data_IF_777382159925
#
_entry.id   IF_777382159925
#
_cell.length_a   1.000
_cell.length_b   1.000
_cell.length_c   1.000
_cell.angle_alpha   90.00
_cell.angle_beta   90.00
_cell.angle_gamma   90.00
#
_symmetry.space_group_name_H-M   'P 1'
#
loop_
_entity.id
_entity.type
_entity.pdbx_description
1 polymer ?
#
# COMPACT_ATOMS: atom_id res chain seq x y z
N UNK A 1 5.87 -1.97 11.09
CA UNK A 1 5.77 -3.78 11.01
C UNK A 1 6.08 -3.99 9.16
N UNK A 2 7.46 -4.19 8.80
CA UNK A 2 7.83 -3.68 7.52
C UNK A 2 7.96 -5.74 6.71
N UNK A 3 6.65 -5.91 6.04
CA UNK A 3 6.62 -7.18 5.29
C UNK A 3 8.00 -7.48 4.18
N UNK A 4 8.53 -8.20 4.53
CA UNK A 4 9.72 -8.52 3.59
C UNK A 4 9.29 -9.14 2.35
N UNK A 5 8.01 -10.04 2.18
CA UNK A 5 7.15 -10.50 1.00
C UNK A 5 5.57 -10.31 1.31
N UNK A 6 5.17 -10.06 0.72
CA UNK A 6 3.57 -9.79 0.96
C UNK A 6 2.86 -11.30 -0.46
N UNK A 7 1.89 -11.66 -0.49
CA UNK A 7 0.86 -12.59 -1.22
C UNK A 7 -0.14 -11.86 -1.34
N UNK A 8 -0.46 -11.84 -2.28
CA UNK A 8 -1.87 -11.23 -2.56
C UNK A 8 -2.63 -12.49 -3.18
N UNK A 9 -3.33 -13.47 -2.82
CA UNK A 9 -4.35 -14.18 -3.39
C UNK A 9 -6.16 -13.61 -3.80
N UNK A 10 -6.29 -13.67 -5.21
CA UNK A 10 -7.61 -13.33 -5.71
C UNK A 10 -8.41 -14.89 -5.85
N UNK A 11 -9.10 -15.04 -5.04
CA UNK A 11 -10.37 -16.05 -5.41
C UNK A 11 -11.02 -16.02 -5.90
N UNK A 12 -11.63 -16.50 -7.29
CA UNK A 12 -12.84 -16.51 -7.55
C UNK A 12 -13.16 -17.92 -7.98
N UNK A 13 -14.71 -17.89 -8.06
CA UNK A 13 -15.22 -19.08 -7.51
C UNK A 13 -14.97 -19.79 -9.45
N UNK A 14 -14.59 -19.88 -10.23
CA UNK A 14 -13.91 -20.37 -11.49
C UNK A 14 -12.35 -20.11 -11.58
N UNK A 15 -11.50 -19.37 -11.01
CA UNK A 15 -10.71 -19.39 -11.26
C UNK A 15 -9.90 -18.45 -9.99
N UNK A 16 -8.64 -18.88 -9.72
CA UNK A 16 -7.57 -17.66 -8.81
C UNK A 16 -6.42 -17.52 -9.37
N UNK A 17 -6.03 -15.96 -8.76
CA UNK A 17 -4.67 -15.56 -9.04
C UNK A 17 -3.92 -15.41 -7.98
N UNK A 18 -2.56 -15.26 -7.94
CA UNK A 18 -2.05 -14.59 -7.10
C UNK A 18 -0.89 -13.57 -7.28
N UNK A 19 -0.52 -12.73 -6.37
CA UNK A 19 0.62 -11.95 -6.74
C UNK A 19 1.41 -11.80 -5.87
N UNK A 20 2.72 -11.88 -6.00
CA UNK A 20 3.49 -12.19 -4.90
C UNK A 20 4.91 -10.61 -4.97
N UNK A 21 4.45 -10.52 -4.07
CA UNK A 21 5.63 -9.01 -3.68
C UNK A 21 6.84 -8.71 -2.65
N UNK A 22 7.86 -8.68 -3.05
CA UNK A 22 9.29 -9.13 -2.42
C UNK A 22 10.22 -8.05 -2.59
N UNK A 23 10.69 -8.17 -1.72
CA UNK A 23 12.37 -7.45 -2.29
C UNK A 23 13.57 -8.08 -2.43
N UNK A 24 13.93 -7.64 -3.84
CA UNK A 24 15.15 -8.15 -3.96
C UNK A 24 16.18 -8.50 -3.23
N UNK A 25 16.44 -7.55 -2.07
CA UNK A 25 17.58 -8.22 -0.72
C UNK A 25 16.95 -9.63 -0.29
N UNK A 26 15.81 -9.66 -0.33
CA UNK A 26 15.70 -10.64 0.39
C UNK A 26 14.82 -11.89 -0.35
N UNK A 27 14.69 -11.99 -1.88
CA UNK A 27 14.80 -13.03 -2.60
C UNK A 27 14.99 -12.64 -4.11
N UNK A 28 15.82 -13.57 -4.65
CA UNK A 28 16.07 -13.39 -6.57
C UNK A 28 14.74 -13.37 -6.86
N UNK A 29 15.12 -13.15 -8.43
CA UNK A 29 13.74 -13.47 -9.53
C UNK A 29 13.54 -15.45 -9.21
N UNK A 30 14.54 -15.74 -9.55
CA UNK A 30 13.97 -17.37 -9.55
C UNK A 30 13.66 -18.21 -7.79
N UNK A 31 14.71 -17.57 -6.91
CA UNK A 31 13.65 -17.74 -5.86
C UNK A 31 11.86 -17.26 -5.77
N UNK A 32 11.99 -16.27 -5.68
CA UNK A 32 10.28 -15.94 -5.69
C UNK A 32 10.14 -16.50 -6.96
N UNK A 33 10.27 -16.81 -7.77
CA UNK A 33 9.62 -18.04 -8.62
C UNK A 33 9.51 -19.65 -8.46
N UNK A 34 10.37 -20.16 -7.49
CA UNK A 34 9.61 -21.74 -6.72
C UNK A 34 8.92 -21.40 -5.66
N UNK A 35 8.74 -20.15 -5.12
CA UNK A 35 7.97 -19.97 -4.17
C UNK A 35 5.94 -20.00 -4.80
N UNK A 36 6.34 -19.03 -6.18
CA UNK A 36 4.90 -18.79 -7.02
C UNK A 36 4.55 -20.25 -7.37
N UNK A 37 5.52 -21.34 -7.96
CA UNK A 37 4.99 -22.56 -8.08
C UNK A 37 4.77 -23.62 -6.96
N UNK A 38 5.47 -23.57 -5.54
CA UNK A 38 5.08 -23.91 -4.91
C UNK A 38 3.78 -23.57 -4.35
N UNK A 39 3.35 -22.13 -4.06
CA UNK A 39 1.96 -21.80 -3.96
C UNK A 39 0.93 -22.53 -4.95
N UNK A 40 1.11 -22.37 -6.04
CA UNK A 40 0.51 -23.05 -7.19
C UNK A 40 -0.19 -24.33 -7.06
N UNK A 41 0.74 -24.78 -6.65
CA UNK A 41 0.63 -26.46 -6.16
C UNK A 41 -0.37 -26.58 -5.09
N UNK A 42 0.13 -25.80 -3.91
CA UNK A 42 -1.18 -25.91 -2.52
C UNK A 42 -1.94 -25.29 -3.00
N UNK A 43 -2.77 -23.94 -3.93
CA UNK A 43 -3.61 -23.74 -3.98
C UNK A 43 -4.42 -24.54 -4.78
N UNK A 44 -4.00 -25.78 -5.91
CA UNK A 44 -4.54 -26.53 -6.34
C UNK A 44 -5.18 -27.66 -5.58
N UNK A 45 -3.82 -28.29 -5.06
CA UNK A 45 -4.64 -29.16 -3.75
C UNK A 45 -5.60 -28.80 -2.91
N UNK A 46 -5.58 -27.17 -2.51
CA UNK A 46 -6.83 -27.42 -1.75
C UNK A 46 -8.28 -26.76 -2.45
N UNK A 47 -7.87 -26.38 -3.93
CA UNK A 47 -9.38 -26.12 -4.23
C UNK A 47 -10.07 -27.59 -5.02
N UNK A 48 -9.18 -28.85 -5.21
CA UNK A 48 -9.31 -29.83 -5.44
C UNK A 48 -9.96 -31.09 -4.87
N UNK A 49 -9.55 -30.64 -3.27
CA UNK A 49 -10.21 -31.53 -2.05
C UNK A 49 -11.29 -31.27 -1.90
N UNK A 50 -12.14 -31.51 -1.92
CA UNK A 50 -13.58 -31.21 -1.86
C UNK A 50 -14.16 -31.29 -0.13
N UNK A 51 -13.03 -32.23 0.49
CA UNK A 51 -13.21 -32.55 1.94
C UNK A 51 -12.92 -31.69 2.99
N UNK A 52 -12.74 -30.33 2.62
CA UNK A 52 -12.18 -28.93 3.16
C UNK A 52 -13.43 -28.12 3.61
N UNK A 53 -14.56 -28.41 3.34
CA UNK A 53 -15.75 -27.06 3.13
C UNK A 53 -15.16 -26.39 4.71
N UNK A 54 -15.04 -26.49 5.97
CA UNK A 54 -14.61 -25.49 6.76
C UNK A 54 -13.50 -25.03 7.00
N UNK A 55 -12.66 -25.22 6.13
CA UNK A 55 -11.47 -24.14 5.65
C UNK A 55 -11.80 -23.15 4.56
N UNK A 56 -12.61 -23.43 4.19
CA UNK A 56 -12.62 -22.22 2.80
C UNK A 56 -13.94 -21.56 3.42
N UNK A 57 -15.15 -21.51 4.27
CA UNK A 57 -15.78 -20.74 5.20
C UNK A 57 -15.13 -20.24 5.95
N UNK A 58 -14.49 -20.21 6.17
CA UNK A 58 -13.17 -19.28 7.79
C UNK A 58 -12.09 -18.73 7.06
N UNK A 59 -11.85 -18.61 5.67
CA UNK A 59 -11.25 -17.80 4.66
C UNK A 59 -11.87 -17.12 3.90
N UNK A 60 -13.47 -17.69 3.58
CA UNK A 60 -14.02 -16.48 3.45
C UNK A 60 -14.36 -15.06 4.16
N UNK A 61 -15.17 -15.95 5.43
CA UNK A 61 -14.89 -14.90 7.02
C UNK A 61 -13.95 -14.17 7.68
N UNK A 62 -12.66 -14.43 6.86
CA UNK A 62 -11.56 -13.30 7.35
C UNK A 62 -11.11 -12.52 6.22
N UNK A 63 -11.57 -12.64 5.26
CA UNK A 63 -11.85 -11.71 3.74
C UNK A 63 -13.11 -11.20 3.61
N UNK A 64 -14.12 -10.86 4.25
CA UNK A 64 -15.30 -10.39 4.31
C UNK A 64 -15.42 -9.21 3.77
N UNK A 65 -14.55 -8.36 4.24
CA UNK A 65 -14.38 -6.74 4.44
C UNK A 65 -12.97 -6.90 2.89
N UNK A 66 -14.01 -6.64 2.13
CA UNK A 66 -13.19 -6.38 0.80
C UNK A 66 -12.84 -5.08 1.18
N UNK A 67 -11.73 -4.25 1.16
CA UNK A 67 -11.17 -2.63 1.22
C UNK A 67 -11.80 -2.30 -0.19
N UNK A 68 -13.03 -1.27 0.13
CA UNK A 68 -13.19 -0.41 -0.46
C UNK A 68 -12.08 0.54 -1.21
N UNK A 69 -12.09 0.16 -2.76
CA UNK A 69 -10.73 0.97 -3.40
C UNK A 69 -11.44 2.21 -4.17
N UNK A 70 -10.88 3.32 -3.13
CA UNK A 70 -11.53 4.26 -3.76
C UNK A 70 -10.51 5.41 -4.98
N UNK A 71 -11.00 6.02 -5.94
CA UNK A 71 -10.27 6.26 -7.08
C UNK A 71 -10.08 7.83 -6.97
N UNK A 72 -9.44 8.65 -5.71
CA UNK A 72 -8.95 9.21 -5.08
C UNK A 72 -7.71 8.84 -4.60
N UNK A 73 -6.58 10.65 -4.91
CA UNK A 73 -5.71 10.32 -4.39
C UNK A 73 -5.43 10.53 -2.43
N UNK A 74 -4.23 10.13 -2.01
CA UNK A 74 -4.31 10.92 -0.84
C UNK A 74 -4.52 12.09 -0.41
N UNK A 75 -3.47 12.95 -1.51
CA UNK A 75 -3.46 14.41 -1.69
C UNK A 75 -4.52 15.17 -1.50
N UNK A 76 -5.55 14.58 -2.30
CA UNK A 76 -6.67 15.50 -2.34
C UNK A 76 -7.78 15.69 -1.18
N UNK A 77 -7.70 14.69 -0.61
CA UNK A 77 -8.10 14.86 1.41
C UNK A 77 -7.23 15.10 2.23
N UNK A 78 -6.26 15.65 2.19
CA UNK A 78 -5.12 16.31 2.61
C UNK A 78 -5.92 17.73 1.96
N UNK A 79 -5.90 18.32 0.83
CA UNK A 79 -6.06 19.72 0.40
C UNK A 79 -7.60 20.35 1.04
N UNK A 80 -8.14 18.88 0.63
CA UNK A 80 -10.00 19.32 1.12
C UNK A 80 -9.56 19.73 2.50
N UNK A 81 -8.77 19.01 3.57
CA UNK A 81 -8.95 19.81 4.83
C UNK A 81 -8.23 20.57 4.98
N UNK A 82 -7.21 21.26 4.17
CA UNK A 82 -6.53 22.67 4.32
C UNK A 82 -7.78 23.98 3.72
N UNK A 83 -8.63 23.41 2.79
CA UNK A 83 -9.27 24.21 2.23
C UNK A 83 -10.42 24.42 3.81
N UNK A 84 -11.04 23.41 4.46
CA UNK A 84 -12.18 23.53 5.11
C UNK A 84 -11.46 24.12 6.51
N UNK A 85 -10.74 23.47 6.66
CA UNK A 85 -9.96 24.19 8.23
C UNK A 85 -8.89 25.13 8.39
N UNK A 86 -8.24 25.85 7.92
CA UNK A 86 -6.79 26.11 7.29
C UNK A 86 -6.29 26.92 8.51
N UNK A 87 -6.93 27.03 9.43
CA UNK A 87 -6.42 27.55 11.07
C UNK A 87 -6.32 26.37 11.85
N UNK A 88 -6.89 25.53 11.18
CA UNK A 88 -6.46 23.92 12.57
C UNK A 88 -5.18 23.72 12.61
N UNK A 89 -4.85 22.90 14.10
CA UNK A 89 -3.52 21.46 13.89
C UNK A 89 -3.72 20.44 12.91
N UNK A 90 -2.65 20.73 12.47
CA UNK A 90 -2.26 19.79 11.34
C UNK A 90 -1.64 18.44 11.91
N UNK A 91 -0.16 18.94 12.06
CA UNK A 91 0.56 18.31 12.76
C UNK A 91 1.34 18.99 13.86
N UNK A 92 1.05 18.29 15.17
CA UNK A 92 1.49 18.81 16.51
C UNK A 92 3.03 17.51 16.76
N UNK A 93 4.37 18.63 17.33
CA UNK A 93 5.11 17.81 17.73
C UNK A 93 5.72 18.66 18.45
N UNK A 94 6.88 18.09 19.53
CA UNK A 94 7.73 18.34 20.50
C UNK A 94 8.29 19.31 19.70
N UNK A 95 8.67 19.86 18.72
CA UNK A 95 9.51 21.32 18.07
C UNK A 95 9.00 22.30 17.54
N UNK A 96 7.45 21.84 17.93
CA UNK A 96 6.35 22.54 17.52
C UNK A 96 4.75 22.13 16.50
N UNK A 97 3.71 23.34 16.54
CA UNK A 97 2.81 22.51 15.51
C UNK A 97 2.47 22.91 14.08
N UNK A 98 2.02 22.72 13.31
CA UNK A 98 1.55 23.30 12.03
C UNK A 98 0.23 22.76 11.99
N UNK A 99 -0.40 24.32 11.58
CA UNK A 99 -1.94 24.36 10.86
C UNK A 99 -2.22 24.05 9.41
N UNK A 100 -2.96 23.40 9.23
CA UNK A 100 -3.57 22.64 7.88
C UNK A 100 -2.76 23.79 6.89
N UNK A 101 -3.52 25.33 6.93
CA UNK A 101 -2.85 26.50 6.26
C UNK A 101 -1.06 26.30 5.66
N UNK A 102 -0.57 26.58 7.07
CA UNK A 102 0.93 26.23 6.70
C UNK A 102 1.30 25.04 6.10
N UNK A 103 0.82 23.91 6.28
CA UNK A 103 1.16 22.43 5.64
C UNK A 103 0.93 22.96 3.81
N UNK A 104 -0.17 23.50 3.61
CA UNK A 104 -0.51 23.28 2.04
C UNK A 104 0.48 24.65 1.54
N UNK A 105 0.58 25.49 2.15
CA UNK A 105 1.75 26.69 1.93
C UNK A 105 3.38 25.87 1.43
N UNK A 106 3.97 25.16 2.62
CA UNK A 106 5.19 24.54 2.38
C UNK A 106 5.21 23.65 1.77
N UNK A 107 4.12 22.63 1.57
CA UNK A 107 4.09 21.25 1.11
C UNK A 107 3.79 21.57 -1.10
N UNK A 108 3.27 22.83 -0.33
CA UNK A 108 2.90 23.69 -2.35
C UNK A 108 4.33 23.92 -2.51
N UNK A 109 4.88 24.75 -1.83
CA UNK A 109 6.31 25.24 -2.34
C UNK A 109 7.27 24.32 -2.53
N UNK A 110 7.42 22.98 -1.67
CA UNK A 110 8.61 21.77 -2.29
C UNK A 110 7.92 21.56 -3.50
N UNK A 111 6.42 20.98 -3.84
CA UNK A 111 6.04 20.36 -4.88
C UNK A 111 6.39 21.47 -6.21
N UNK A 112 6.22 22.98 -5.80
CA UNK A 112 6.72 23.18 -7.22
C UNK A 112 8.46 23.41 -7.25
N UNK A 113 8.79 23.76 -6.16
CA UNK A 113 10.66 23.12 -6.65
C UNK A 113 11.08 22.16 -7.21
N UNK A 114 10.39 20.62 -6.26
CA UNK A 114 10.40 19.53 -7.49
C UNK A 114 10.41 19.37 -8.78
N UNK A 115 9.30 20.23 -9.37
CA UNK A 115 9.00 19.96 -10.80
C UNK A 115 9.92 21.31 -11.29
N UNK A 116 10.62 22.00 -10.84
CA UNK A 116 11.59 22.63 -11.32
C UNK A 116 12.95 22.14 -11.48
N UNK A 117 13.23 21.06 -10.51
CA UNK A 117 14.00 20.09 -10.85
C UNK A 117 13.97 19.53 -11.43
N UNK A 118 12.52 18.52 -12.13
CA UNK A 118 12.38 18.17 -13.40
C UNK A 118 11.70 16.51 -12.59
N UNK A 119 11.13 16.53 -11.41
CA UNK A 119 10.35 15.94 -11.05
C UNK A 119 9.39 15.48 -11.55
N UNK A 120 8.67 14.32 -12.18
CA UNK A 120 7.85 13.85 -12.57
C UNK A 120 7.34 12.75 -12.58
N UNK A 121 5.90 12.53 -13.07
CA UNK A 121 5.71 11.15 -12.78
C UNK A 121 6.56 9.40 -12.60
N UNK A 122 6.72 8.80 -12.06
CA UNK A 122 7.61 7.91 -11.97
C UNK A 122 8.96 8.31 -11.53
N UNK A 123 9.12 9.58 -11.28
CA UNK A 123 10.40 9.71 -10.44
C UNK A 123 10.79 9.17 -9.48
N UNK A 124 11.92 8.99 -8.97
CA UNK A 124 12.19 8.18 -7.40
C UNK A 124 12.77 9.72 -7.12
N UNK A 125 12.45 10.07 -5.52
CA UNK A 125 12.51 11.17 -5.00
C UNK A 125 12.91 10.39 -3.78
N UNK A 126 14.74 10.18 -2.95
CA UNK A 126 15.23 9.60 -1.80
C UNK A 126 14.30 11.03 -1.08
N UNK A 127 14.28 10.39 -0.04
CA UNK A 127 14.30 11.39 1.59
C UNK A 127 14.76 11.06 2.39
N UNK A 128 15.81 11.76 3.06
CA UNK A 128 16.47 11.75 4.16
C UNK A 128 16.34 12.57 5.22
N UNK A 129 15.85 12.35 6.38
CA UNK A 129 15.67 13.17 7.03
C UNK A 129 15.91 12.06 8.94
N UNK A 130 16.24 12.82 10.06
CA UNK A 130 16.07 11.88 10.83
C UNK A 130 14.60 11.34 11.48
N UNK A 131 14.23 10.37 11.68
CA UNK A 131 13.53 9.96 12.45
C UNK A 131 13.16 10.62 13.89
N UNK A 132 12.10 11.58 14.00
CA UNK A 132 11.67 12.27 14.85
C UNK A 132 10.83 11.02 15.71
#
# INVERSE_FOLDING_TARGET
MYHNIIIGINLKVDNWGARLWYRHSVLSNDQAWLVAETLVYVMTQLTMDKRQSSSMEQLHKWNLEEPKVMERWIHDFIVEQCQRRPNASAVCSWDGNMTYGELDRLSSNIASHLLDLGVGPNSFVGVYFEKL
#
